data_IF_019234451900
#
_entry.id   IF_019234451900
#
_cell.length_a   1.000
_cell.length_b   1.000
_cell.length_c   1.000
_cell.angle_alpha   90.00
_cell.angle_beta   90.00
_cell.angle_gamma   90.00
#
_symmetry.space_group_name_H-M   'P 1'
#
loop_
_entity.id
_entity.type
_entity.pdbx_description
1 polymer ?
#
# COMPACT_ATOMS: atom_id res chain seq x y z
N UNK A 1 -14.38 0.52 41.27
CA UNK A 1 -13.62 -0.57 40.20
C UNK A 1 -12.88 -1.18 41.39
N UNK A 2 -12.67 -2.36 41.39
CA UNK A 2 -11.24 -3.11 42.31
C UNK A 2 -10.14 -2.62 41.63
N UNK A 3 -8.71 -2.73 42.63
CA UNK A 3 -7.63 -1.87 42.80
C UNK A 3 -6.48 -2.35 41.36
N UNK A 4 -6.81 -4.19 41.10
CA UNK A 4 -6.38 -4.90 40.25
C UNK A 4 -6.59 -4.02 38.40
N UNK A 5 -8.07 -3.69 38.37
CA UNK A 5 -8.75 -3.29 37.11
C UNK A 5 -7.83 -1.40 36.82
N UNK A 6 -7.63 -0.99 38.32
CA UNK A 6 -6.53 0.60 38.11
C UNK A 6 -5.05 0.32 37.78
N UNK A 7 -4.41 -1.23 38.10
CA UNK A 7 -3.04 -1.10 37.39
C UNK A 7 -3.55 -1.85 35.99
N UNK A 8 -3.44 -2.90 35.70
CA UNK A 8 -3.68 -3.55 34.53
C UNK A 8 -4.71 -2.34 33.35
N UNK A 9 -5.10 -1.36 33.82
CA UNK A 9 -6.16 -0.18 32.53
C UNK A 9 -4.57 0.73 32.51
N UNK A 10 -3.70 0.76 33.69
CA UNK A 10 -2.64 1.70 33.78
C UNK A 10 -1.09 1.00 32.86
N UNK A 11 -0.97 -0.14 33.17
CA UNK A 11 -0.31 -0.78 32.31
C UNK A 11 -0.57 -0.73 30.93
N UNK A 12 -1.55 -1.00 30.09
CA UNK A 12 -2.31 -0.65 29.10
C UNK A 12 -2.39 0.62 28.65
N UNK A 13 -2.60 1.65 29.48
CA UNK A 13 -2.14 3.09 28.96
C UNK A 13 -0.92 3.60 28.69
N UNK A 14 0.19 3.22 29.84
CA UNK A 14 1.56 3.32 29.54
C UNK A 14 2.02 2.51 28.76
N UNK A 15 2.02 1.26 28.31
CA UNK A 15 2.21 0.52 26.87
C UNK A 15 1.50 1.01 25.91
N UNK A 16 0.45 1.38 25.40
CA UNK A 16 -0.23 2.50 24.46
C UNK A 16 0.82 3.91 24.24
N UNK A 17 0.81 4.75 25.21
CA UNK A 17 1.73 5.48 25.15
C UNK A 17 2.95 5.25 24.40
N UNK A 18 3.91 4.40 24.97
CA UNK A 18 4.94 4.13 24.91
C UNK A 18 5.08 3.74 22.90
N UNK A 19 3.92 2.36 22.91
CA UNK A 19 3.93 2.31 20.81
C UNK A 19 3.51 2.91 20.31
N UNK A 20 2.56 4.08 20.65
CA UNK A 20 1.68 5.15 20.21
C UNK A 20 2.86 6.17 19.93
N UNK A 21 4.09 6.50 20.76
CA UNK A 21 5.04 8.17 20.62
C UNK A 21 6.01 6.92 19.52
N UNK A 22 6.54 5.37 19.81
CA UNK A 22 7.09 5.24 19.23
C UNK A 22 7.06 5.02 17.44
N UNK A 23 6.18 4.19 17.06
CA UNK A 23 5.07 3.99 15.89
C UNK A 23 5.13 5.37 15.08
N UNK A 24 4.10 6.55 15.50
CA UNK A 24 4.29 8.07 15.39
C UNK A 24 5.68 8.28 14.42
N UNK A 25 6.78 8.14 15.73
CA UNK A 25 8.11 9.03 15.40
C UNK A 25 8.67 7.86 14.05
N UNK A 26 8.88 6.55 14.09
CA UNK A 26 8.58 5.55 13.07
C UNK A 26 8.35 5.63 11.78
N UNK A 27 7.00 5.83 12.54
CA UNK A 27 6.35 6.06 11.00
C UNK A 27 6.60 7.27 10.47
N UNK A 28 6.93 8.42 10.54
CA UNK A 28 7.75 9.93 10.36
C UNK A 28 8.51 10.07 9.80
N UNK A 29 9.56 9.24 10.18
CA UNK A 29 11.24 9.29 10.11
C UNK A 29 11.01 7.83 8.83
N UNK A 30 10.64 7.05 8.66
CA UNK A 30 10.62 6.39 7.71
C UNK A 30 9.69 6.51 6.32
N UNK A 31 8.50 7.01 6.63
CA UNK A 31 7.77 7.79 5.39
C UNK A 31 8.43 9.20 4.85
N UNK A 32 9.25 10.09 5.53
CA UNK A 32 10.08 11.18 4.72
C UNK A 32 10.90 10.43 4.34
N UNK A 33 11.52 9.10 5.02
CA UNK A 33 12.89 8.85 4.10
C UNK A 33 12.05 8.14 2.64
N UNK A 34 11.45 7.44 2.91
CA UNK A 34 10.63 6.82 1.11
C UNK A 34 10.29 8.00 0.59
N UNK A 35 9.63 9.09 1.28
CA UNK A 35 9.48 9.60 0.03
C UNK A 35 10.43 10.76 -0.66
N UNK A 36 11.71 10.72 0.50
CA UNK A 36 13.20 11.02 -0.03
C UNK A 36 13.44 10.21 -1.71
N UNK A 37 13.14 8.70 -1.29
CA UNK A 37 13.70 7.78 -1.77
C UNK A 37 13.00 7.41 -3.29
N UNK A 38 11.62 7.63 -3.43
CA UNK A 38 10.62 7.58 -4.22
C UNK A 38 10.99 9.20 -5.55
N UNK A 39 11.73 10.48 -5.02
CA UNK A 39 12.11 11.12 -6.03
C UNK A 39 13.38 10.96 -6.40
N UNK A 40 14.57 9.85 -5.64
CA UNK A 40 15.62 9.57 -6.77
C UNK A 40 15.17 7.89 -7.33
N UNK A 41 14.70 7.16 -6.62
CA UNK A 41 14.04 6.05 -7.59
C UNK A 41 12.48 6.09 -8.20
N UNK A 42 12.76 6.59 -9.69
CA UNK A 42 11.79 6.68 -10.18
C UNK A 42 10.72 5.08 -10.45
N UNK A 43 10.21 4.75 -10.06
CA UNK A 43 9.04 3.63 -10.22
C UNK A 43 9.34 1.94 -11.22
N UNK A 44 9.70 3.34 -12.20
CA UNK A 44 9.83 2.35 -13.61
C UNK A 44 11.59 1.46 -13.86
N UNK A 45 12.37 2.01 -12.47
CA UNK A 45 13.32 1.20 -12.39
C UNK A 45 13.38 0.02 -11.81
N UNK A 46 12.13 0.18 -10.43
CA UNK A 46 11.50 -0.61 -9.40
C UNK A 46 11.46 -1.86 -10.39
N UNK A 47 10.21 -1.76 -11.66
CA UNK A 47 9.41 -2.11 -12.04
C UNK A 47 10.53 -2.91 -12.85
N UNK A 48 11.45 -2.49 -14.02
CA UNK A 48 12.39 -3.03 -14.43
C UNK A 48 13.02 -4.40 -13.82
N UNK A 49 13.17 -3.75 -12.42
CA UNK A 49 14.29 -4.52 -11.35
C UNK A 49 13.58 -5.84 -11.04
N UNK A 50 12.48 -6.09 -10.55
CA UNK A 50 11.41 -6.52 -10.46
C UNK A 50 10.64 -7.76 -11.15
N UNK A 51 10.16 -7.05 -12.42
CA UNK A 51 9.59 -8.07 -13.96
C UNK A 51 10.87 -8.85 -14.41
N UNK A 52 12.28 -8.91 -13.85
CA UNK A 52 13.11 -9.52 -14.76
C UNK A 52 12.76 -10.82 -14.60
N UNK A 53 12.79 -11.41 -16.27
CA UNK A 53 12.02 -12.59 -17.02
C UNK A 53 12.57 -13.68 -16.48
N UNK A 54 13.86 -13.63 -16.09
CA UNK A 54 14.65 -15.00 -15.62
C UNK A 54 14.68 -15.44 -13.88
N UNK A 55 13.38 -14.88 -13.45
CA UNK A 55 13.11 -15.45 -12.25
C UNK A 55 13.93 -14.62 -11.42
N UNK A 56 14.70 -13.70 -11.34
CA UNK A 56 15.62 -13.17 -10.31
C UNK A 56 14.61 -12.28 -9.91
N UNK A 57 13.91 -11.64 -10.45
CA UNK A 57 12.80 -10.78 -9.71
C UNK A 57 12.27 -11.08 -8.41
N UNK A 58 11.93 -12.43 -8.17
CA UNK A 58 11.54 -13.04 -6.85
C UNK A 58 12.72 -13.12 -5.81
N UNK A 59 13.91 -12.96 -6.02
CA UNK A 59 15.25 -13.34 -5.42
C UNK A 59 15.22 -11.72 -4.86
N UNK A 60 15.46 -10.80 -5.52
CA UNK A 60 15.80 -9.39 -5.37
C UNK A 60 14.34 -8.56 -4.49
N UNK A 61 13.03 -9.46 -5.26
CA UNK A 61 12.14 -8.22 -4.16
C UNK A 61 12.18 -9.36 -2.48
N UNK A 62 12.46 -10.09 -2.72
CA UNK A 62 12.61 -10.71 -1.44
C UNK A 62 14.11 -10.43 -0.46
N UNK A 63 15.05 -9.78 -1.39
CA UNK A 63 16.02 -9.41 -0.37
C UNK A 63 16.23 -7.66 -0.17
N UNK A 64 14.91 -7.26 -1.09
CA UNK A 64 14.71 -5.79 -0.86
C UNK A 64 13.44 -5.80 0.25
N UNK A 65 13.07 -6.40 0.72
CA UNK A 65 11.42 -6.70 1.47
C UNK A 65 12.26 -6.93 2.47
N UNK A 66 13.66 -8.22 2.77
CA UNK A 66 14.54 -8.22 4.07
C UNK A 66 15.32 -6.62 4.34
N UNK A 67 15.76 -5.62 3.63
CA UNK A 67 16.44 -4.17 3.91
C UNK A 67 15.66 -3.45 4.08
N UNK A 68 14.38 -3.07 3.66
CA UNK A 68 13.26 -2.67 3.19
C UNK A 68 12.34 -2.79 4.59
N UNK A 69 12.43 -2.68 5.98
CA UNK A 69 11.12 -3.36 6.85
C UNK A 69 10.14 -2.20 6.56
N UNK A 70 8.96 -1.79 5.86
CA UNK A 70 7.91 -1.56 5.57
C UNK A 70 6.72 -2.50 6.73
N UNK A 71 6.33 -0.81 7.25
CA UNK A 71 5.66 -1.30 8.09
C UNK A 71 4.12 -1.32 7.79
N UNK A 72 2.83 -2.43 7.59
CA UNK A 72 1.81 -2.52 7.24
C UNK A 72 1.49 -1.22 6.81
N UNK A 73 1.23 0.11 7.70
CA UNK A 73 1.04 1.11 7.48
C UNK A 73 1.40 2.37 5.69
N UNK A 74 3.12 1.75 5.58
CA UNK A 74 4.17 2.45 4.24
C UNK A 74 3.43 1.33 3.17
N UNK A 75 3.42 -0.44 3.51
CA UNK A 75 3.17 -0.90 2.53
C UNK A 75 1.97 -0.39 1.46
N UNK A 76 0.94 0.27 2.50
CA UNK A 76 0.08 0.43 0.75
C UNK A 76 0.36 1.58 0.02
N UNK A 77 0.99 2.71 -0.11
CA UNK A 77 1.45 3.00 -0.77
C UNK A 77 2.84 2.98 -2.00
N UNK A 78 2.95 2.06 -1.11
CA UNK A 78 4.29 1.27 -2.08
C UNK A 78 3.93 0.08 -2.99
N UNK A 79 3.14 -0.77 -2.91
CA UNK A 79 2.08 -1.53 -2.96
C UNK A 79 1.46 -1.24 -4.11
N UNK A 80 0.61 -0.04 -3.67
CA UNK A 80 -0.22 0.60 -4.79
C UNK A 80 0.48 1.11 -6.59
N UNK A 81 1.59 1.84 -6.09
CA UNK A 81 2.67 2.53 -6.74
C UNK A 81 3.39 1.43 -7.68
N UNK A 82 3.75 -0.13 -7.04
CA UNK A 82 4.62 -0.66 -7.39
C UNK A 82 3.17 -1.82 -8.32
N UNK A 83 1.89 -2.06 -8.07
CA UNK A 83 0.65 -2.44 -9.18
C UNK A 83 0.34 -1.32 -10.30
N UNK A 84 0.61 -0.33 -9.81
CA UNK A 84 0.85 0.73 -11.29
C UNK A 84 1.71 0.79 -12.07
N UNK A 85 2.66 0.41 -11.82
CA UNK A 85 3.86 0.58 -12.19
C UNK A 85 4.16 -1.21 -12.93
N UNK A 86 2.92 -1.68 -12.92
CA UNK A 86 2.55 -3.03 -13.90
C UNK A 86 4.16 -4.15 -13.47
N UNK A 87 4.57 -4.02 -12.07
CA UNK A 87 5.70 -5.34 -11.66
C UNK A 87 4.86 -6.55 -11.34
N UNK A 88 5.96 -7.46 -11.60
CA UNK A 88 5.56 -8.82 -11.27
C UNK A 88 4.30 -8.88 -10.21
N UNK A 89 3.49 -10.01 -10.22
CA UNK A 89 2.69 -10.35 -9.67
C UNK A 89 3.34 -11.21 -8.37
N UNK A 90 4.19 -12.29 -9.03
CA UNK A 90 5.00 -12.93 -7.64
C UNK A 90 5.81 -12.20 -6.94
N UNK A 91 7.32 -11.48 -7.70
CA UNK A 91 7.84 -10.89 -7.25
C UNK A 91 6.99 -9.60 -5.57
N UNK A 92 6.15 -9.25 -6.47
CA UNK A 92 5.17 -8.09 -5.19
C UNK A 92 4.93 -8.89 -3.60
N UNK A 93 4.15 -10.30 -4.15
CA UNK A 93 3.77 -11.26 -2.73
C UNK A 93 4.97 -11.42 -2.27
N UNK A 94 6.05 -11.45 -2.91
CA UNK A 94 7.62 -12.13 -2.40
C UNK A 94 7.96 -11.11 -1.46
N UNK A 95 7.90 -9.83 -1.76
CA UNK A 95 7.95 -8.75 -1.05
C UNK A 95 7.29 -8.21 0.20
N UNK A 96 5.89 -8.94 0.17
CA UNK A 96 4.70 -8.30 0.90
C UNK A 96 5.68 -8.79 2.26
N UNK A 97 5.65 -10.81 1.75
CA UNK A 97 5.70 -11.76 2.78
C UNK A 97 7.15 -11.38 3.39
N UNK A 98 7.91 -10.76 2.95
CA UNK A 98 9.56 -10.36 3.20
C UNK A 98 9.73 -9.58 4.32
N UNK A 99 8.70 -8.42 4.07
CA UNK A 99 8.64 -7.03 4.83
C UNK A 99 8.92 -7.41 6.05
N UNK A 100 7.62 -7.69 6.48
CA UNK A 100 7.02 -7.89 7.74
C UNK A 100 8.30 -8.84 8.70
N UNK A 101 8.34 -9.75 7.95
CA UNK A 101 9.23 -11.54 8.28
C UNK A 101 10.69 -11.13 8.49
N UNK A 102 11.60 -10.27 7.81
CA UNK A 102 12.76 -10.33 7.55
C UNK A 102 13.20 -8.72 8.23
N UNK A 103 12.64 -8.09 8.68
CA UNK A 103 13.12 -6.59 9.06
C UNK A 103 14.48 -7.01 9.84
N UNK A 104 15.54 -6.54 9.79
CA UNK A 104 16.66 -6.36 10.54
C UNK A 104 16.68 -6.01 11.88
N UNK A 105 15.86 -5.34 12.54
CA UNK A 105 15.58 -5.90 13.89
C UNK A 105 15.31 -6.62 14.20
N UNK A 106 14.31 -7.27 13.93
CA UNK A 106 14.22 -8.90 14.18
C UNK A 106 14.61 -9.58 14.30
N UNK A 107 15.77 -9.67 13.00
CA UNK A 107 17.04 -10.48 13.18
C UNK A 107 18.04 -10.65 14.02
N UNK A 108 17.98 -8.92 14.28
CA UNK A 108 19.21 -7.92 16.00
C UNK A 108 18.80 -9.05 16.99
N UNK A 109 17.41 -8.58 17.03
CA UNK A 109 16.43 -9.39 18.66
C UNK A 109 16.63 -10.98 18.51
N UNK A 110 16.87 -11.50 17.36
CA UNK A 110 16.36 -12.84 17.47
C UNK A 110 17.79 -13.27 17.52
N UNK A 111 18.89 -12.75 17.09
CA UNK A 111 20.51 -13.26 17.46
C UNK A 111 21.07 -12.79 18.84
N UNK A 112 20.24 -11.73 19.34
CA UNK A 112 20.58 -11.65 20.85
C UNK A 112 19.73 -12.83 21.86
N UNK A 113 18.66 -12.83 21.95
CA UNK A 113 17.98 -13.87 22.51
C UNK A 113 17.89 -14.83 22.21
N UNK A 114 17.98 -15.80 21.34
CA UNK A 114 18.35 -16.67 21.14
C UNK A 114 19.08 -17.12 20.18
N UNK A 115 19.94 -16.47 19.60
CA UNK A 115 21.45 -16.99 19.43
C UNK A 115 21.69 -16.77 17.85
N UNK A 116 22.49 -16.95 17.14
CA UNK A 116 22.84 -17.17 15.92
C UNK A 116 22.33 -18.26 15.09
N UNK A 117 22.01 -19.38 15.33
CA UNK A 117 21.47 -20.99 14.66
C UNK A 117 20.00 -20.39 14.79
N UNK A 118 19.22 -20.00 15.87
CA UNK A 118 17.90 -19.71 15.82
C UNK A 118 17.56 -18.45 14.47
N UNK A 119 18.57 -17.38 15.09
CA UNK A 119 18.31 -16.37 14.17
C UNK A 119 18.35 -16.64 12.29
N UNK A 120 19.67 -17.85 12.25
CA UNK A 120 19.78 -18.32 10.37
C UNK A 120 18.60 -19.23 9.82
N UNK A 121 18.16 -19.91 10.87
CA UNK A 121 17.08 -21.04 10.90
C UNK A 121 16.13 -20.36 10.36
N UNK A 122 15.34 -19.56 11.03
CA UNK A 122 14.25 -18.25 10.81
C UNK A 122 14.41 -17.13 9.65
N UNK A 123 15.83 -16.48 9.27
CA UNK A 123 15.86 -16.30 8.26
C UNK A 123 15.93 -16.71 7.00
N UNK A 124 16.23 -18.09 6.87
CA UNK A 124 16.10 -19.14 5.79
C UNK A 124 14.82 -19.29 5.54
N UNK A 125 14.26 -20.31 6.69
CA UNK A 125 12.85 -20.67 6.25
C UNK A 125 11.80 -19.48 5.91
N UNK A 126 11.91 -18.04 6.59
CA UNK A 126 11.10 -17.02 5.78
C UNK A 126 11.40 -16.48 4.46
N UNK A 127 12.78 -16.83 4.19
CA UNK A 127 12.83 -16.42 2.95
C UNK A 127 12.97 -17.62 1.72
N UNK A 128 12.79 -18.86 1.89
CA UNK A 128 12.33 -19.60 1.39
C UNK A 128 10.57 -19.71 1.03
N UNK A 129 9.98 -19.34 2.07
CA UNK A 129 8.73 -19.28 2.17
C UNK A 129 7.94 -18.70 1.28
N UNK A 130 8.75 -17.24 1.99
CA UNK A 130 8.22 -15.85 1.28
C UNK A 130 8.04 -16.34 -0.44
N UNK A 131 10.16 -16.83 -1.07
CA UNK A 131 10.22 -17.10 -2.55
C UNK A 131 9.01 -17.92 -3.37
N UNK A 132 8.73 -19.10 -2.46
CA UNK A 132 8.27 -20.12 -2.78
C UNK A 132 7.13 -19.93 -2.98
N UNK A 133 6.31 -19.18 -2.03
CA UNK A 133 4.67 -18.63 -1.72
C UNK A 133 4.42 -17.95 -2.92
N UNK A 134 5.10 -16.70 -3.04
CA UNK A 134 5.00 -15.34 -4.16
C UNK A 134 5.16 -16.78 -5.49
N UNK A 135 5.98 -17.72 -5.61
CA UNK A 135 5.55 -18.44 -7.22
C UNK A 135 4.91 -18.91 -6.94
N UNK A 136 4.11 -19.54 -6.49
CA UNK A 136 2.96 -20.13 -6.33
C UNK A 136 1.74 -20.02 -6.83
N UNK A 137 1.69 -18.62 -6.08
CA UNK A 137 0.86 -17.56 -5.97
C UNK A 137 0.73 -16.95 -7.87
N UNK A 138 1.65 -16.80 -8.08
CA UNK A 138 1.83 -15.90 -9.53
C UNK A 138 1.53 -17.55 -10.20
N UNK A 139 2.21 -18.79 -9.99
CA UNK A 139 1.49 -20.18 -10.98
C UNK A 139 0.27 -20.45 -11.07
N UNK A 140 -0.66 -19.96 -10.04
CA UNK A 140 -1.82 -20.67 -9.53
C UNK A 140 -2.87 -19.23 -10.09
N UNK A 141 -2.16 -17.91 -10.67
CA UNK A 141 -2.90 -17.40 -11.44
C UNK A 141 -3.65 -16.26 -10.32
N UNK A 142 -3.14 -16.02 -8.88
CA UNK A 142 -3.89 -15.64 -7.78
C UNK A 142 -4.62 -14.15 -7.74
N UNK A 143 -3.59 -13.11 -9.35
CA UNK A 143 -3.55 -12.17 -9.66
C UNK A 143 -4.91 -11.53 -10.10
N UNK A 144 -5.92 -12.45 -10.86
CA UNK A 144 -7.23 -12.50 -10.97
C UNK A 144 -7.76 -11.79 -9.71
N UNK A 145 -7.25 -11.70 -8.37
CA UNK A 145 -8.12 -11.74 -6.99
C UNK A 145 -7.55 -9.97 -6.44
N UNK A 146 -6.70 -9.88 -7.38
CA UNK A 146 -6.40 -8.35 -7.15
C UNK A 146 -7.77 -7.42 -7.48
N UNK A 147 -7.88 -5.87 -6.46
CA UNK A 147 -9.10 -5.24 -6.86
C UNK A 147 -8.39 -4.04 -8.15
N UNK A 148 -9.05 -3.77 -9.32
CA UNK A 148 -9.26 -2.65 -10.29
C UNK A 148 -9.09 -1.20 -9.38
N UNK A 149 -9.42 -0.68 -7.99
CA UNK A 149 -9.20 -0.02 -7.75
C UNK A 149 -7.85 0.15 -7.16
N UNK A 150 -7.11 -0.81 -7.13
CA UNK A 150 -5.54 -0.57 -6.50
C UNK A 150 -4.45 -0.35 -7.68
N UNK A 151 -4.71 -0.36 -9.18
CA UNK A 151 -4.23 -0.31 -10.42
C UNK A 151 -4.16 1.34 -10.55
N UNK A 152 -6.08 1.79 -10.43
CA UNK A 152 -6.18 3.10 -11.09
C UNK A 152 -5.50 4.17 -9.77
N UNK A 153 -5.50 5.55 -10.45
CA UNK A 153 -5.17 6.63 -9.82
C UNK A 153 -6.47 6.40 -8.78
N UNK A 154 -6.29 8.03 -7.75
CA UNK A 154 -6.91 8.15 -7.00
C UNK A 154 -7.99 9.28 -7.37
N UNK A 155 -8.53 9.10 -8.51
CA UNK A 155 -8.93 10.56 -9.57
C UNK A 155 -9.46 11.61 -8.80
N UNK A 156 -9.00 12.82 -8.68
CA UNK A 156 -9.82 13.83 -8.63
C UNK A 156 -11.57 13.81 -8.57
N UNK A 157 -12.61 13.97 -7.44
CA UNK A 157 -13.55 14.28 -7.34
C UNK A 157 -14.09 14.57 -9.06
N UNK A 158 -14.76 13.25 -9.71
CA UNK A 158 -15.73 13.39 -10.98
C UNK A 158 -16.91 14.15 -10.31
N UNK A 159 -16.82 15.23 -11.40
CA UNK A 159 -18.11 16.58 -11.49
C UNK A 159 -18.94 16.29 -11.65
N UNK A 160 -20.13 15.82 -10.28
CA UNK A 160 -21.25 15.25 -10.98
C UNK A 160 -22.13 16.13 -11.74
N UNK A 161 -21.99 16.07 -12.74
CA UNK A 161 -22.99 17.56 -13.44
C UNK A 161 -24.42 16.10 -13.68
N UNK A 162 -25.00 16.99 -12.80
CA UNK A 162 -26.25 16.11 -12.60
C UNK A 162 -27.76 16.85 -13.47
N UNK A 163 -27.59 16.06 -14.58
CA UNK A 163 -28.35 16.77 -15.44
C UNK A 163 -29.49 16.09 -15.18
N UNK A 164 -30.51 16.65 -14.07
CA UNK A 164 -31.68 15.83 -13.49
C UNK A 164 -32.90 16.85 -13.56
N UNK A 165 -33.54 16.72 -14.53
CA UNK A 165 -35.17 17.55 -14.41
C UNK A 165 -35.86 17.44 -13.46
N UNK A 166 -36.32 18.88 -13.49
CA UNK A 166 -37.70 19.12 -12.14
C UNK A 166 -38.67 20.14 -13.07
N UNK A 167 -39.71 19.42 -14.02
CA UNK A 167 -40.77 20.66 -13.91
C UNK A 167 -41.44 21.36 -12.46
N UNK A 168 -41.62 22.19 -12.32
CA UNK A 168 -43.16 23.04 -12.17
C UNK A 168 -43.29 24.25 -11.53
N UNK A 169 -44.64 24.94 -12.45
CA UNK A 169 -44.67 26.16 -13.01
C UNK A 169 -44.78 27.64 -12.00
N UNK A 170 -44.44 28.83 -12.21
CA UNK A 170 -45.24 29.68 -12.08
C UNK A 170 -44.61 30.88 -13.31
N UNK A 171 -45.75 31.00 -14.64
CA UNK A 171 -46.22 32.23 -14.13
C UNK A 171 -45.66 33.31 -13.72
N UNK A 172 -45.64 34.63 -14.67
CA UNK A 172 -46.43 35.27 -15.98
C UNK A 172 -45.94 36.82 -16.64
N UNK A 173 -45.86 37.07 -17.78
CA UNK A 173 -46.38 37.35 -18.73
C UNK A 173 -45.44 37.53 -20.16
N UNK A 174 -45.54 37.55 -21.29
CA UNK A 174 -45.03 38.48 -22.07
C UNK A 174 -43.96 38.89 -22.94
N UNK A 175 -43.60 38.91 -24.12
CA UNK A 175 -43.86 38.68 -25.40
C UNK A 175 -42.74 38.53 -26.04
N UNK A 176 -42.52 38.27 -27.56
CA UNK A 176 -43.41 37.67 -28.60
C UNK A 176 -42.39 37.51 -30.21
N UNK A 177 -43.06 36.31 -30.60
CA UNK A 177 -42.84 36.41 -31.58
C UNK A 177 -41.79 34.66 -32.06
N UNK A 178 -42.51 33.29 -32.45
CA UNK A 178 -43.01 33.09 -33.75
C UNK A 178 -42.21 33.24 -34.91
N UNK A 179 -41.87 32.14 -35.92
CA UNK A 179 -42.56 30.88 -35.64
C UNK A 179 -41.54 29.88 -36.42
N UNK A 180 -42.01 28.20 -35.99
CA UNK A 180 -42.01 27.05 -36.68
C UNK A 180 -41.87 26.70 -38.03
N UNK A 181 -40.78 26.08 -39.13
CA UNK A 181 -41.66 24.87 -39.52
C UNK A 181 -40.52 24.19 -40.17
N UNK A 182 -40.61 22.84 -40.22
CA UNK A 182 -39.71 21.52 -40.90
C UNK A 182 -39.33 21.68 -42.07
N UNK A 183 -38.33 21.59 -42.75
CA UNK A 183 -38.29 20.69 -43.70
C UNK A 183 -36.86 19.98 -43.52
N UNK A 184 -36.39 18.18 -44.29
CA UNK A 184 -35.47 17.32 -44.56
C UNK A 184 -34.07 17.38 -44.09
N UNK A 185 -33.48 16.24 -44.21
CA UNK A 185 -32.23 15.99 -44.37
C UNK A 185 -31.82 16.16 -46.04
N UNK A 186 -30.53 16.56 -46.44
CA UNK A 186 -29.35 15.85 -45.67
C UNK A 186 -28.17 16.63 -45.82
N UNK A 187 -27.13 15.95 -45.68
CA UNK A 187 -25.24 16.58 -45.88
C UNK A 187 -24.90 17.44 -45.23
N UNK A 188 -23.86 17.53 -44.42
CA UNK A 188 -22.87 18.49 -44.16
C UNK A 188 -22.50 19.72 -44.76
N UNK A 189 -22.63 20.83 -44.23
CA UNK A 189 -21.35 21.59 -44.38
C UNK A 189 -21.09 22.70 -43.15
N UNK A 190 -19.61 22.77 -43.49
CA UNK A 190 -19.07 23.87 -42.07
C UNK A 190 -19.51 25.52 -42.23
N UNK A 191 -19.89 25.63 -40.48
CA UNK A 191 -20.55 26.86 -40.41
C UNK A 191 -18.69 28.02 -40.92
N UNK A 192 -19.20 28.70 -41.80
CA UNK A 192 -17.84 30.23 -41.78
C UNK A 192 -18.77 31.51 -41.45
N UNK A 193 -18.78 32.26 -40.58
CA UNK A 193 -19.39 33.60 -41.09
C UNK A 193 -18.26 34.98 -42.02
N UNK A 194 -18.92 34.97 -42.60
CA UNK A 194 -18.31 36.23 -44.03
C UNK A 194 -18.37 37.72 -43.16
N UNK A 195 -17.79 38.48 -43.60
CA UNK A 195 -17.60 38.60 -45.18
C UNK A 195 -16.19 39.75 -46.40
N UNK A 196 -16.28 39.49 -47.24
CA UNK A 196 -16.52 39.86 -48.76
C UNK A 196 -14.82 41.64 -48.96
N UNK A 197 -14.59 41.40 -49.92
CA UNK A 197 -14.90 41.17 -51.21
C UNK A 197 -13.77 40.82 -51.93
N UNK A 198 -13.97 40.11 -52.70
CA UNK A 198 -12.97 39.79 -53.88
C UNK A 198 -12.52 40.98 -54.79
N UNK A 199 -11.36 40.61 -55.94
CA UNK A 199 -10.94 39.63 -56.56
C UNK A 199 -9.12 38.85 -56.11
N UNK A 200 -8.35 38.31 -57.02
CA UNK A 200 -8.39 37.94 -58.72
C UNK A 200 -7.91 36.67 -58.59
N UNK A 201 -7.42 36.22 -59.60
CA UNK A 201 -6.66 34.99 -60.46
C UNK A 201 -5.08 35.19 -60.65
N UNK A 202 -4.34 34.15 -61.06
CA UNK A 202 -3.64 34.01 -62.21
C UNK A 202 -2.84 32.93 -61.78
N UNK A 203 -2.30 31.90 -62.74
CA UNK A 203 -1.54 30.90 -63.11
C UNK A 203 -0.14 30.90 -62.67
N UNK A 204 0.87 29.48 -62.31
CA UNK A 204 1.98 29.14 -62.76
C UNK A 204 3.41 30.06 -62.59
N UNK A 205 3.96 28.74 -62.53
CA UNK A 205 5.48 28.84 -62.64
C UNK A 205 6.55 29.08 -61.85
N UNK A 206 7.75 28.47 -61.75
CA UNK A 206 9.11 28.48 -62.17
C UNK A 206 9.81 28.98 -60.54
N UNK A 207 10.78 28.77 -59.99
CA UNK A 207 12.10 28.72 -59.52
C UNK A 207 12.40 28.59 -57.70
N UNK A 208 13.78 27.77 -58.36
CA UNK A 208 14.91 27.49 -57.28
C UNK A 208 14.84 27.57 -56.02
N UNK A 209 15.19 26.36 -55.42
CA UNK A 209 14.86 26.38 -53.83
C UNK A 209 16.47 26.85 -53.04
N UNK A 210 16.15 26.98 -51.89
CA UNK A 210 17.30 27.52 -50.65
C UNK A 210 16.71 27.15 -49.19
N UNK A 211 17.46 26.71 -48.34
CA UNK A 211 17.70 25.94 -47.26
C UNK A 211 17.37 26.60 -45.98
N UNK A 212 15.94 26.15 -45.37
CA UNK A 212 15.62 26.55 -43.78
C UNK A 212 14.54 25.79 -43.23
N UNK A 213 14.10 25.61 -42.37
CA UNK A 213 13.39 24.68 -41.37
C UNK A 213 12.02 25.31 -40.76
N UNK A 214 10.79 24.90 -40.94
CA UNK A 214 9.56 25.28 -40.74
C UNK A 214 9.41 26.26 -39.06
N UNK A 215 9.83 26.91 -39.06
CA UNK A 215 9.26 28.46 -37.48
C UNK A 215 7.89 28.21 -37.72
N UNK A 216 7.02 27.40 -37.10
CA UNK A 216 5.74 27.66 -37.01
C UNK A 216 5.12 29.35 -36.29
N UNK A 217 5.20 30.31 -36.91
CA UNK A 217 4.54 31.36 -36.35
C UNK A 217 3.18 30.72 -35.98
N UNK A 218 2.76 31.37 -35.06
CA UNK A 218 1.53 31.42 -34.12
C UNK A 218 1.10 32.87 -33.99
N UNK A 219 -0.26 33.31 -35.13
CA UNK A 219 -0.54 34.72 -34.95
C UNK A 219 -1.21 35.20 -33.80
N UNK A 220 -0.80 36.21 -32.92
CA UNK A 220 -1.68 36.65 -32.04
C UNK A 220 -2.86 37.45 -32.04
N UNK A 221 -3.87 36.80 -31.01
CA UNK A 221 -5.48 38.09 -31.16
C UNK A 221 -5.87 38.17 -30.18
N UNK A 222 -5.67 39.79 -29.81
CA UNK A 222 -6.44 40.22 -28.45
C UNK A 222 -8.00 40.68 -29.51
N UNK A 223 -8.99 40.82 -29.02
CA UNK A 223 -9.41 41.62 -27.61
C UNK A 223 -9.92 41.06 -26.59
N UNK A 224 -10.30 40.86 -25.56
CA UNK A 224 -11.50 41.38 -24.70
C UNK A 224 -12.93 40.48 -24.72
N UNK A 225 -13.00 39.07 -24.23
CA UNK A 225 -13.74 38.41 -23.10
C UNK A 225 -12.96 37.24 -22.25
N UNK A 226 -13.57 37.25 -21.55
CA UNK A 226 -12.81 36.25 -20.16
C UNK A 226 -13.21 34.62 -20.37
N UNK A 227 -12.47 33.91 -21.31
CA UNK A 227 -12.38 32.40 -21.27
C UNK A 227 -11.07 32.11 -20.31
N UNK A 228 -11.47 32.04 -19.22
CA UNK A 228 -10.31 30.80 -18.09
C UNK A 228 -9.32 29.98 -18.86
N UNK A 229 -7.90 30.11 -18.61
CA UNK A 229 -6.89 29.06 -18.99
C UNK A 229 -6.93 28.93 -18.00
N UNK A 230 -7.28 27.72 -17.46
CA UNK A 230 -6.80 26.36 -16.95
C UNK A 230 -5.04 25.99 -17.33
N UNK A 231 -4.75 25.46 -16.11
CA UNK A 231 -3.03 25.56 -15.95
C UNK A 231 -1.97 26.23 -16.68
N UNK A 232 -2.47 27.37 -15.87
CA UNK A 232 -1.46 28.55 -15.33
C UNK A 232 -1.07 28.22 -13.81
N UNK A 233 -1.19 27.46 -13.08
CA UNK A 233 -0.86 27.19 -12.30
C UNK A 233 0.62 28.04 -12.02
N UNK A 234 0.70 29.32 -11.57
CA UNK A 234 1.82 29.83 -10.86
C UNK A 234 3.06 28.39 -10.33
N UNK A 235 3.60 28.45 -10.57
CA UNK A 235 5.00 27.10 -10.03
C UNK A 235 5.34 28.31 -8.39
N UNK A 236 4.90 27.72 -7.49
CA UNK A 236 5.10 28.37 -5.97
C UNK A 236 6.67 27.84 -5.89
N UNK A 237 7.63 28.43 -5.35
CA UNK A 237 8.81 28.18 -4.99
C UNK A 237 9.08 27.19 -3.99
N UNK A 238 8.56 26.59 -3.87
CA UNK A 238 8.68 25.62 -2.50
C UNK A 238 9.59 24.37 -2.58
N UNK A 239 10.67 24.68 -1.69
CA UNK A 239 11.81 24.07 -1.49
C UNK A 239 11.18 22.24 -1.78
N UNK A 240 11.82 21.52 -2.64
CA UNK A 240 11.37 19.94 -2.55
C UNK A 240 11.08 19.20 -1.35
N UNK A 241 11.72 19.27 -0.20
CA UNK A 241 11.55 19.12 1.30
C UNK A 241 10.31 19.46 1.83
N UNK A 242 9.84 20.88 1.36
CA UNK A 242 8.54 20.75 1.56
C UNK A 242 7.43 20.12 1.08
N UNK A 243 7.22 20.09 0.11
CA UNK A 243 6.60 18.57 -0.95
C UNK A 243 6.57 17.57 -0.07
N UNK A 244 7.81 16.67 0.21
CA UNK A 244 7.75 15.73 0.47
C UNK A 244 7.40 15.53 2.14
N UNK A 245 7.38 16.73 2.87
CA UNK A 245 7.30 16.49 3.87
C UNK A 245 5.90 16.71 4.21
N UNK A 246 5.01 17.53 3.09
CA UNK A 246 3.38 17.74 3.15
C UNK A 246 3.03 16.38 2.31
N UNK A 247 3.88 15.85 1.80
CA UNK A 247 3.05 14.22 1.07
C UNK A 247 2.82 13.25 2.72
N UNK A 248 3.75 13.48 3.00
CA UNK A 248 4.20 12.82 4.61
C UNK A 248 3.18 13.07 5.67
N UNK A 249 2.79 14.38 5.64
CA UNK A 249 1.70 14.72 6.80
C UNK A 249 0.67 14.75 6.44
N UNK A 250 0.27 14.65 5.09
CA UNK A 250 -0.59 13.99 4.69
C UNK A 250 -1.40 12.60 5.14
N UNK A 251 -0.52 11.57 4.61
CA UNK A 251 -0.23 10.51 4.24
C UNK A 251 -0.30 9.83 5.89
N UNK A 252 0.29 10.59 6.78
CA UNK A 252 0.25 10.33 8.58
C UNK A 252 -1.35 10.96 8.82
N UNK A 253 -1.80 11.39 8.18
CA UNK A 253 -3.08 12.04 8.75
C UNK A 253 -4.05 11.03 8.73
N UNK A 254 -3.56 10.21 7.09
CA UNK A 254 -5.01 9.11 6.67
C UNK A 254 -4.57 8.11 7.72
N UNK A 255 -3.33 7.89 7.85
CA UNK A 255 -3.24 6.63 8.71
C UNK A 255 -3.51 6.63 10.22
N UNK A 256 -2.95 7.51 10.57
CA UNK A 256 -3.01 8.09 12.15
C UNK A 256 -4.15 7.28 12.94
N UNK A 257 -5.70 7.26 12.71
CA UNK A 257 -6.53 6.79 13.14
C UNK A 257 -6.64 5.42 13.21
N UNK A 258 -6.18 4.84 12.13
CA UNK A 258 -6.04 3.50 12.10
C UNK A 258 -5.06 3.09 12.99
N UNK A 259 -3.91 3.36 13.04
CA UNK A 259 -2.86 3.18 13.54
C UNK A 259 -3.27 3.37 14.83
N UNK A 260 -3.69 4.65 15.74
CA UNK A 260 -4.21 4.69 17.28
C UNK A 260 -5.24 3.38 17.51
N UNK A 261 -6.61 3.07 16.60
CA UNK A 261 -7.40 1.99 16.92
C UNK A 261 -6.85 0.68 16.90
N UNK A 262 -5.80 0.78 16.18
CA UNK A 262 -4.72 -0.70 16.07
C UNK A 262 -4.03 -1.33 17.75
N UNK A 263 -3.39 -0.04 17.65
CA UNK A 263 -2.21 0.27 19.31
C UNK A 263 -3.77 0.41 20.49
N UNK A 264 -4.43 0.77 20.54
CA UNK A 264 -5.92 0.58 21.56
C UNK A 264 -6.49 -0.29 21.88
N UNK A 265 -6.61 -1.57 20.86
CA UNK A 265 -6.60 -2.80 20.72
C UNK A 265 -5.52 -3.68 21.17
N UNK A 266 -4.53 -3.71 20.76
CA UNK A 266 -3.33 -4.09 21.08
C UNK A 266 -3.18 -4.28 22.46
N UNK A 267 -2.68 -2.53 22.83
CA UNK A 267 -2.96 -2.84 24.17
C UNK A 267 -3.98 -3.59 25.09
N UNK A 268 -5.07 -3.43 24.85
CA UNK A 268 -6.10 -3.65 25.67
C UNK A 268 -6.23 -5.39 25.52
N UNK A 269 -5.73 -5.74 24.24
CA UNK A 269 -5.77 -7.34 24.23
C UNK A 269 -4.59 -7.48 24.94
N UNK A 270 -3.40 -7.27 25.06
CA UNK A 270 -2.38 -7.66 25.90
C UNK A 270 -2.65 -7.49 27.46
N UNK A 271 -3.09 -6.34 27.75
CA UNK A 271 -3.67 -5.95 29.29
C UNK A 271 -4.74 -6.81 29.81
N UNK A 272 -5.01 -7.97 28.69
CA UNK A 272 -6.27 -8.98 29.59
C UNK A 272 -5.75 -10.26 29.20
N UNK A 273 -4.97 -10.66 28.50
CA UNK A 273 -4.34 -12.27 28.45
C UNK A 273 -3.09 -12.38 28.96
N UNK A 274 -3.08 -12.90 30.35
CA UNK A 274 -2.00 -13.37 31.17
C UNK A 274 -1.05 -14.52 30.19
N UNK A 275 0.32 -14.51 30.23
CA UNK A 275 1.14 -15.10 30.30
C UNK A 275 0.97 -16.66 30.17
N UNK A 276 0.28 -17.10 31.30
CA UNK A 276 0.21 -18.29 31.67
C UNK A 276 -0.93 -19.16 30.82
N UNK A 277 -2.10 -18.64 30.51
CA UNK A 277 -3.11 -18.72 29.31
C UNK A 277 -2.12 -19.37 28.27
N UNK A 278 -1.36 -18.32 27.77
CA UNK A 278 -0.16 -18.88 26.74
C UNK A 278 -0.01 -20.03 26.76
N UNK A 279 1.28 -19.84 28.09
CA UNK A 279 2.21 -21.12 28.34
C UNK A 279 1.26 -22.70 28.55
N UNK A 280 0.01 -22.60 29.23
CA UNK A 280 -1.04 -23.51 29.55
C UNK A 280 -1.41 -24.36 27.87
N UNK A 281 -1.64 -23.62 26.94
CA UNK A 281 -2.13 -23.97 25.55
C UNK A 281 -0.89 -24.21 24.30
N UNK A 282 -0.02 -23.65 24.94
CA UNK A 282 1.20 -23.70 23.95
C UNK A 282 2.96 -24.26 24.14
N UNK A 283 2.49 -25.14 25.57
CA UNK A 283 3.39 -25.44 26.54
C UNK A 283 4.36 -26.79 25.87
N UNK A 284 4.86 -26.80 26.15
CA UNK A 284 5.62 -28.02 26.01
C UNK A 284 4.78 -29.68 26.04
N UNK A 285 5.20 -30.55 24.86
CA UNK A 285 5.23 -32.12 25.54
C UNK A 285 4.08 -32.40 24.04
N UNK A 286 3.06 -31.25 23.78
CA UNK A 286 1.72 -31.59 23.26
C UNK A 286 1.84 -30.83 21.52
N UNK A 287 1.55 -31.95 20.94
CA UNK A 287 1.76 -31.85 19.27
C UNK A 287 0.77 -30.73 18.68
N UNK A 288 -0.25 -30.47 19.37
CA UNK A 288 -1.13 -29.96 18.71
C UNK A 288 -0.70 -27.87 19.38
N UNK A 289 0.42 -27.52 20.20
CA UNK A 289 1.00 -26.57 20.69
C UNK A 289 1.33 -25.58 19.54
N UNK A 290 2.09 -26.28 18.54
CA UNK A 290 2.32 -25.39 17.43
C UNK A 290 1.78 -24.35 16.76
N UNK A 291 0.42 -25.29 16.02
CA UNK A 291 -0.83 -24.93 15.91
C UNK A 291 -1.50 -23.70 16.27
N UNK A 292 -2.10 -24.15 17.83
CA UNK A 292 -2.85 -23.46 18.23
C UNK A 292 -1.71 -21.98 19.09
N UNK A 293 -0.26 -22.18 18.91
CA UNK A 293 0.68 -20.90 19.13
C UNK A 293 0.28 -19.65 17.77
N UNK A 294 0.50 -20.73 16.47
CA UNK A 294 0.27 -19.81 15.42
C UNK A 294 -0.93 -18.97 15.33
N UNK A 295 -2.26 -19.46 15.66
CA UNK A 295 -3.36 -19.22 15.60
C UNK A 295 -3.74 -17.96 16.84
N UNK A 296 -3.24 -17.92 17.42
CA UNK A 296 -3.38 -17.41 19.29
C UNK A 296 -2.15 -16.06 18.67
N UNK A 297 -1.34 -16.17 17.88
CA UNK A 297 -0.22 -15.03 17.43
C UNK A 297 -1.18 -14.29 16.47
N UNK A 298 -1.76 -14.43 15.16
CA UNK A 298 -2.70 -13.67 14.56
C UNK A 298 -3.79 -12.43 15.16
N UNK A 299 -4.18 -12.88 16.08
CA UNK A 299 -5.39 -11.74 16.78
C UNK A 299 -4.24 -10.70 17.93
N UNK A 300 -3.06 -11.49 18.36
CA UNK A 300 -2.15 -10.51 19.07
C UNK A 300 -2.22 -9.36 19.34
N UNK A 301 -1.38 -9.05 17.54
CA UNK A 301 -1.45 -7.68 17.10
C UNK A 301 -0.29 -7.29 17.72
N UNK A 302 1.16 -7.75 18.16
CA UNK A 302 2.12 -6.94 18.94
C UNK A 302 3.09 -7.41 17.68
N UNK A 303 3.95 -6.41 17.24
CA UNK A 303 5.17 -6.16 16.80
C UNK A 303 6.23 -7.00 17.01
N UNK A 304 7.06 -8.17 16.18
CA UNK A 304 7.55 -8.96 16.23
C UNK A 304 8.96 -8.54 17.68
N UNK A 305 9.84 -7.37 17.36
CA UNK A 305 10.21 -6.69 18.65
C UNK A 305 10.21 -6.76 19.66
N UNK A 306 8.75 -6.89 20.23
CA UNK A 306 7.63 -6.60 21.65
C UNK A 306 7.72 -8.29 21.98
N UNK A 307 7.55 -8.77 20.92
CA UNK A 307 7.18 -10.51 20.55
C UNK A 307 8.25 -11.27 21.38
N UNK A 308 9.74 -10.55 20.59
CA UNK A 308 10.71 -11.90 20.93
C UNK A 308 11.47 -11.58 22.27
N UNK A 309 11.07 -10.34 23.55
CA UNK A 309 11.88 -10.79 24.67
C UNK A 309 10.84 -11.19 25.46
N UNK A 310 9.08 -10.96 25.21
CA UNK A 310 8.41 -11.62 25.89
C UNK A 310 8.24 -13.19 25.46
N UNK A 311 8.82 -13.51 24.09
CA UNK A 311 8.91 -14.82 24.31
C UNK A 311 9.97 -15.79 24.77
N UNK A 312 10.94 -14.98 25.12
CA UNK A 312 12.15 -15.63 25.77
C UNK A 312 12.02 -15.74 27.75
N UNK A 313 10.79 -15.04 27.80
CA UNK A 313 10.20 -15.05 29.23
C UNK A 313 9.09 -16.34 29.31
N UNK A 314 8.68 -16.58 28.21
CA UNK A 314 7.71 -17.80 27.69
C UNK A 314 8.63 -19.35 27.68
N UNK A 315 9.57 -19.56 26.84
CA UNK A 315 10.53 -20.15 26.93
C UNK A 315 10.46 -20.81 28.73
N UNK A 316 11.20 -19.48 29.28
CA UNK A 316 11.43 -19.95 30.90
C UNK A 316 10.67 -20.27 31.87
N UNK A 317 9.16 -20.17 31.19
CA UNK A 317 8.29 -20.98 31.54
C UNK A 317 7.66 -22.18 31.01
N UNK A 318 8.44 -22.53 30.13
CA UNK A 318 7.84 -23.75 30.05
C UNK A 318 7.90 -24.16 28.25
N UNK A 319 7.26 -23.02 27.44
CA UNK A 319 6.76 -23.04 25.99
C UNK A 319 7.80 -23.79 25.65
N UNK A 320 7.50 -24.31 24.46
CA UNK A 320 8.75 -25.04 23.41
C UNK A 320 9.06 -23.27 22.56
N UNK A 321 10.05 -23.71 21.98
CA UNK A 321 11.07 -23.12 21.20
C UNK A 321 10.22 -22.87 19.64
N UNK A 322 9.74 -24.29 19.58
CA UNK A 322 8.66 -24.21 17.93
C UNK A 322 7.50 -23.34 18.06
N UNK A 323 6.82 -23.91 19.25
CA UNK A 323 5.53 -22.81 19.81
C UNK A 323 5.83 -21.28 19.69
N UNK A 324 7.18 -21.15 19.99
CA UNK A 324 7.57 -19.89 20.18
C UNK A 324 7.42 -18.78 18.72
N UNK A 325 8.61 -20.05 17.64
CA UNK A 325 8.80 -19.54 16.17
C UNK A 325 7.43 -19.69 16.03
N UNK A 326 6.15 -20.25 15.76
CA UNK A 326 4.71 -20.25 15.28
C UNK A 326 4.31 -18.91 15.94
N UNK A 327 4.40 -18.76 16.87
CA UNK A 327 3.59 -17.74 17.70
C UNK A 327 4.23 -16.30 17.07
N UNK A 328 5.40 -16.21 16.89
CA UNK A 328 6.39 -14.88 16.18
C UNK A 328 6.13 -14.80 14.64
N UNK A 329 5.68 -15.58 13.45
CA UNK A 329 5.71 -15.95 12.61
C UNK A 329 4.20 -14.92 12.49
N UNK A 330 3.23 -16.03 13.03
CA UNK A 330 1.83 -15.92 13.50
C UNK A 330 1.04 -14.57 13.14
N UNK A 331 2.29 -14.06 14.16
CA UNK A 331 1.58 -12.55 15.16
C UNK A 331 2.52 -11.84 14.12
N UNK A 332 3.57 -11.62 13.47
CA UNK A 332 4.40 -10.78 12.51
C UNK A 332 3.84 -10.70 11.43
N UNK A 333 3.26 -11.76 10.89
CA UNK A 333 3.06 -11.90 9.02
C UNK A 333 1.60 -11.95 8.78
N UNK A 334 0.55 -12.33 9.76
CA UNK A 334 -0.63 -12.40 9.59
C UNK A 334 -1.46 -11.56 10.45
N UNK A 335 -0.48 -10.33 10.89
CA UNK A 335 -1.81 -9.60 11.75
C UNK A 335 -3.04 -9.08 11.54
N UNK A 336 -3.30 -8.56 12.37
CA UNK A 336 -5.03 -8.35 12.22
C UNK A 336 -5.38 -6.67 11.28
N UNK A 337 -4.44 -5.79 11.32
CA UNK A 337 -4.48 -4.53 10.84
C UNK A 337 -3.42 -5.29 9.22
N UNK A 338 -2.61 -5.92 9.47
CA UNK A 338 -2.51 -6.73 7.58
C UNK A 338 -3.72 -7.37 6.85
N UNK A 339 -4.24 -7.75 7.54
CA UNK A 339 -5.67 -8.18 7.45
C UNK A 339 -6.57 -7.62 6.79
N UNK A 340 -6.43 -6.03 7.43
CA UNK A 340 -7.36 -5.34 6.98
C UNK A 340 -6.64 -4.48 5.79
N UNK A 341 -5.28 -4.41 5.81
CA UNK A 341 -4.79 -3.91 4.63
C UNK A 341 -4.77 -4.66 3.11
N UNK A 342 -4.93 -5.75 3.15
CA UNK A 342 -4.76 -6.71 2.07
C UNK A 342 -6.43 -6.53 1.30
N UNK A 343 -6.99 -6.66 2.17
CA UNK A 343 -8.81 -6.43 2.19
C UNK A 343 -8.99 -5.27 0.92
N UNK A 344 -8.02 -3.99 1.69
CA UNK A 344 -8.16 -2.57 0.62
C UNK A 344 -7.65 -2.66 -0.55
N UNK A 345 -6.84 -3.89 -1.00
CA UNK A 345 -6.02 -4.07 -2.10
C UNK A 345 -6.34 -5.36 -3.07
N UNK A 346 -7.28 -6.29 -2.33
CA UNK A 346 -7.49 -7.58 -2.79
C UNK A 346 -8.81 -8.09 -2.23
N UNK A 347 -8.98 -8.99 -2.90
CA UNK A 347 -10.43 -9.64 -2.97
C UNK A 347 -10.20 -10.81 -1.98
N UNK A 348 -11.47 -11.37 -0.75
CA UNK A 348 -11.24 -12.15 0.15
C UNK A 348 -10.52 -13.76 -0.05
N UNK A 349 -10.45 -13.97 -1.22
CA UNK A 349 -9.86 -15.37 -1.83
C UNK A 349 -8.20 -14.75 -1.87
N UNK A 350 -7.53 -14.13 -1.86
CA UNK A 350 -6.12 -13.55 -1.87
C UNK A 350 -5.97 -13.69 -0.69
N UNK A 351 -7.00 -13.08 0.60
CA UNK A 351 -6.98 -13.04 1.91
C UNK A 351 -6.77 -14.20 2.60
N UNK A 352 -7.63 -15.64 2.41
CA UNK A 352 -7.60 -16.84 2.66
C UNK A 352 -5.97 -17.54 2.23
N UNK A 353 -5.77 -16.94 0.87
CA UNK A 353 -4.50 -17.44 0.29
C UNK A 353 -3.54 -17.60 1.28
N UNK A 354 -2.97 -15.98 1.60
CA UNK A 354 -2.49 -15.53 2.40
C UNK A 354 -2.31 -15.92 3.35
N UNK A 355 -3.25 -15.93 4.62
CA UNK A 355 -3.42 -16.50 5.78
C UNK A 355 -2.93 -17.96 5.96
N UNK A 356 -3.60 -18.57 4.39
CA UNK A 356 -2.70 -20.00 4.78
C UNK A 356 -1.67 -20.34 4.56
N UNK A 357 -0.56 -18.92 3.58
CA UNK A 357 0.67 -19.21 3.53
C UNK A 357 1.32 -19.00 5.19
N UNK A 358 0.73 -17.89 5.56
CA UNK A 358 1.60 -17.54 7.02
C UNK A 358 1.18 -18.86 8.19
N UNK A 359 0.17 -19.76 8.29
CA UNK A 359 -0.09 -20.11 8.86
C UNK A 359 0.50 -21.42 8.63
N UNK A 360 0.26 -21.99 7.55
CA UNK A 360 1.44 -23.21 6.79
C UNK A 360 2.94 -22.97 7.43
N UNK A 361 3.77 -21.55 6.95
CA UNK A 361 4.85 -20.91 7.23
C UNK A 361 4.93 -21.13 8.70
N UNK A 362 4.09 -20.80 9.95
CA UNK A 362 4.43 -20.47 11.13
C UNK A 362 4.55 -21.95 11.72
N UNK A 363 3.36 -22.95 11.06
CA UNK A 363 3.26 -24.32 11.79
C UNK A 363 4.62 -25.28 10.94
N UNK A 364 4.77 -25.18 10.32
CA UNK A 364 5.92 -26.04 9.45
C UNK A 364 6.91 -24.95 10.05
N UNK A 365 7.60 -24.26 10.31
CA UNK A 365 8.86 -23.95 10.83
C UNK A 365 8.87 -24.07 12.21
N UNK A 366 7.51 -24.59 12.86
CA UNK A 366 7.35 -24.53 14.16
C UNK A 366 7.65 -25.97 14.62
N UNK A 367 7.31 -26.52 13.44
CA UNK A 367 7.54 -28.30 13.50
C UNK A 367 8.90 -28.66 13.21
N UNK A 368 9.45 -28.16 12.17
CA UNK A 368 10.56 -27.75 11.59
C UNK A 368 11.89 -27.60 13.09
N UNK A 369 11.56 -26.81 13.32
CA UNK A 369 12.15 -26.29 14.44
C UNK A 369 12.50 -27.42 15.39
N UNK A 370 11.42 -27.63 15.74
CA UNK A 370 10.87 -29.06 16.59
C UNK A 370 11.62 -30.35 16.67
N UNK A 371 12.23 -30.70 15.17
CA UNK A 371 12.55 -31.75 14.91
C UNK A 371 14.35 -31.93 14.47
N UNK A 372 15.06 -30.33 14.07
CA UNK A 372 16.22 -30.48 14.24
C UNK A 372 16.69 -29.72 15.60
N UNK A 373 16.03 -29.50 16.82
CA UNK A 373 16.74 -29.01 17.53
C UNK A 373 15.56 -29.38 19.18
#
# INVERSE_FOLDING_TARGET
MSPEILTMAREAADMFAFLATELIILFLVISYFVGVLQEFITPEKIQSILSSRNGKGYVIAALLGAITPFCSCSTIPFLKGLLRARAGFGPMMVFLFSSPLLNPVIIGLFVVTFGIKVALFYFTIALVVAVTAGFVLEKLGFERYVRPEAYEAADASSCGATCGDTNTAAETSSESGCCDSQAKSDAQVVTSCGAAPAPALVMEASGCGATTAPAVAVSSCGTGSSCGTADAKAGSTESRWLRIWRSTWKDFKQVFPYLLLGITLGSFIYGFIPTELIAKYAGEGMWYAIPVAAIIGIPLYIRAEAVIPLSAALVQKGMALGSVMALIIGSAGASLTEVILLKSIFKNQMIAAFLTVILGMAIGAGYLYSYMF
#
